data_IF_239828463730
#
_entry.id   IF_239828463730
#
_cell.length_a   1.000
_cell.length_b   1.000
_cell.length_c   1.000
_cell.angle_alpha   90.00
_cell.angle_beta   90.00
_cell.angle_gamma   90.00
#
_symmetry.space_group_name_H-M   'P 1'
#
loop_
_entity.id
_entity.type
_entity.pdbx_description
1 polymer ?
#
# COMPACT_ATOMS: atom_id res chain seq x y z
N UNK A 1 -7.95 -28.39 2.80
CA UNK A 1 -7.16 -27.20 2.77
C UNK A 1 -5.94 -26.48 1.93
N UNK A 2 -6.65 -25.84 0.59
CA UNK A 2 -5.72 -25.66 -0.43
C UNK A 2 -4.51 -25.11 0.35
N UNK A 3 -3.10 -25.04 0.41
CA UNK A 3 -2.32 -24.35 0.74
C UNK A 3 -2.30 -22.83 -0.42
N UNK A 4 -2.69 -22.27 0.49
CA UNK A 4 -2.82 -20.47 -0.14
C UNK A 4 -0.99 -20.29 -0.27
N UNK A 5 -1.04 -19.88 -1.57
CA UNK A 5 0.13 -19.25 -1.87
C UNK A 5 0.71 -17.83 -0.69
N UNK A 6 1.40 -18.05 -0.05
CA UNK A 6 1.91 -17.20 1.06
C UNK A 6 2.08 -15.73 0.20
N UNK A 7 1.82 -14.60 1.07
CA UNK A 7 1.35 -13.31 0.46
C UNK A 7 2.53 -12.31 0.96
N UNK A 8 3.90 -12.36 -0.07
CA UNK A 8 4.90 -11.50 0.38
C UNK A 8 4.51 -10.10 0.41
N UNK A 9 5.15 -9.32 1.29
CA UNK A 9 5.35 -7.81 1.46
C UNK A 9 6.66 -7.66 1.88
N UNK A 10 7.23 -6.36 1.24
CA UNK A 10 8.26 -6.04 1.12
C UNK A 10 8.48 -5.07 2.47
N UNK A 11 9.80 -4.98 3.43
CA UNK A 11 9.33 -4.30 4.57
C UNK A 11 11.09 -3.96 4.73
N UNK A 12 10.90 -2.62 5.69
CA UNK A 12 11.96 -1.66 6.29
C UNK A 12 12.42 -2.73 7.28
N UNK A 13 13.95 -3.46 6.68
CA UNK A 13 14.58 -4.78 7.94
C UNK A 13 14.42 -4.12 9.55
N UNK A 14 14.92 -2.68 9.61
CA UNK A 14 14.93 -2.57 10.72
C UNK A 14 13.65 -2.58 11.47
N UNK A 15 12.08 -2.89 10.78
CA UNK A 15 10.72 -2.99 11.29
C UNK A 15 10.95 -4.54 12.20
N UNK A 16 11.76 -5.42 11.50
CA UNK A 16 11.77 -6.82 11.73
C UNK A 16 12.87 -7.16 13.31
N UNK A 17 13.10 -6.16 13.98
CA UNK A 17 14.41 -5.96 14.56
C UNK A 17 16.04 -6.90 14.21
N UNK A 18 16.05 -6.28 13.25
CA UNK A 18 17.59 -6.47 11.99
C UNK A 18 18.04 -5.20 12.62
N UNK A 19 19.22 -5.20 13.21
CA UNK A 19 19.78 -4.04 13.88
C UNK A 19 20.78 -3.44 12.46
N UNK A 20 20.12 -2.57 11.90
CA UNK A 20 20.90 -2.33 10.29
C UNK A 20 20.41 -0.45 10.50
N UNK A 21 20.21 0.25 11.79
CA UNK A 21 20.49 1.79 11.68
C UNK A 21 21.57 2.29 11.38
N UNK A 22 21.32 3.51 11.60
CA UNK A 22 22.62 3.98 11.37
C UNK A 22 23.35 3.96 12.78
N UNK A 23 22.67 4.07 13.73
CA UNK A 23 23.32 3.32 15.61
C UNK A 23 23.49 2.31 15.38
N UNK A 24 23.20 1.52 14.72
CA UNK A 24 23.43 -0.21 14.95
C UNK A 24 22.52 -0.74 15.30
N UNK A 25 21.19 0.10 16.25
CA UNK A 25 19.78 -0.36 16.53
C UNK A 25 18.77 -0.86 15.50
N UNK A 26 17.73 -1.42 15.93
CA UNK A 26 16.87 -1.94 15.17
C UNK A 26 15.80 -0.57 15.99
N UNK A 27 14.23 -0.55 15.40
CA UNK A 27 12.73 -0.38 15.41
C UNK A 27 11.97 -1.43 15.26
N UNK A 28 11.75 -2.27 15.69
CA UNK A 28 11.23 -3.55 15.75
C UNK A 28 9.64 -2.56 16.03
N UNK A 29 8.97 -3.23 15.10
CA UNK A 29 7.06 -3.15 15.07
C UNK A 29 6.65 -4.76 16.02
N UNK A 30 5.93 -4.58 16.98
CA UNK A 30 5.67 -5.96 17.58
C UNK A 30 4.42 -6.07 16.47
N UNK A 31 3.18 -5.04 16.40
CA UNK A 31 2.34 -5.32 15.15
C UNK A 31 2.68 -6.29 13.92
N UNK A 32 3.95 -5.73 13.91
CA UNK A 32 4.16 -6.74 12.14
C UNK A 32 4.88 -8.00 12.69
N UNK A 33 5.69 -8.02 13.84
CA UNK A 33 6.44 -8.84 13.72
C UNK A 33 5.68 -10.42 14.64
N UNK A 34 4.56 -9.90 15.19
CA UNK A 34 3.48 -11.07 16.13
C UNK A 34 2.35 -11.15 15.31
N UNK A 35 1.69 -9.70 15.12
CA UNK A 35 0.39 -10.05 14.46
C UNK A 35 0.00 -10.35 13.23
N UNK A 36 0.98 -9.27 12.62
CA UNK A 36 0.72 -9.65 10.87
C UNK A 36 1.67 -10.91 10.75
N UNK A 37 2.46 -11.00 10.83
CA UNK A 37 3.38 -12.32 10.29
C UNK A 37 2.99 -13.31 10.79
N UNK A 38 1.80 -14.01 11.18
CA UNK A 38 0.71 -15.11 11.19
C UNK A 38 -0.03 -15.17 9.72
N UNK A 39 -0.14 -13.77 8.47
CA UNK A 39 -0.70 -13.91 7.83
C UNK A 39 0.35 -13.24 6.66
N UNK A 40 1.24 -12.86 6.59
CA UNK A 40 1.88 -12.23 5.49
C UNK A 40 3.54 -12.85 5.71
N UNK A 41 4.53 -13.36 4.58
CA UNK A 41 5.66 -13.56 4.52
C UNK A 41 6.11 -12.10 4.32
N UNK A 42 7.62 -11.82 5.56
CA UNK A 42 8.23 -10.45 5.01
C UNK A 42 9.44 -10.62 4.71
N UNK A 43 9.94 -9.78 3.30
CA UNK A 43 10.66 -9.01 2.47
C UNK A 43 11.41 -8.62 3.38
N UNK A 44 12.73 -8.64 4.11
CA UNK A 44 13.24 -7.16 4.42
C UNK A 44 14.17 -6.62 3.96
N UNK A 45 14.69 -5.29 3.34
CA UNK A 45 15.29 -4.89 2.78
C UNK A 45 16.25 -3.57 4.06
N UNK A 46 17.08 -2.67 3.76
CA UNK A 46 17.54 -1.97 4.19
C UNK A 46 18.12 -1.35 3.39
N UNK A 47 18.07 0.19 2.42
CA UNK A 47 18.57 0.85 1.35
C UNK A 47 19.97 1.38 1.92
N UNK A 48 20.32 1.88 2.75
CA UNK A 48 21.22 2.15 2.93
C UNK A 48 22.43 1.35 3.44
N UNK A 49 22.40 0.45 3.78
CA UNK A 49 23.46 -0.69 3.93
C UNK A 49 23.45 -1.42 3.11
N UNK A 50 22.36 -1.77 2.17
CA UNK A 50 22.76 -2.10 1.03
C UNK A 50 23.49 -1.42 -0.30
N UNK A 51 23.51 0.01 -0.33
CA UNK A 51 24.54 0.84 -0.86
C UNK A 51 25.81 0.82 -0.16
N UNK A 52 26.08 -0.15 0.58
CA UNK A 52 27.32 0.07 0.99
C UNK A 52 27.82 0.88 2.43
N UNK A 53 27.16 1.88 2.94
CA UNK A 53 26.54 3.01 4.06
C UNK A 53 27.53 2.10 5.34
N UNK A 54 27.49 0.87 5.53
CA UNK A 54 27.82 0.06 6.82
C UNK A 54 26.82 0.20 8.53
N UNK A 55 27.03 -0.29 9.08
CA UNK A 55 26.70 -0.33 10.43
C UNK A 55 27.96 -0.01 11.55
N UNK A 56 28.17 1.29 12.20
CA UNK A 56 27.22 1.88 12.67
C UNK A 56 27.61 2.91 11.61
N UNK A 57 26.89 3.45 10.66
CA UNK A 57 27.13 5.48 9.99
C UNK A 57 26.23 6.42 10.19
N UNK A 58 27.15 7.59 9.61
CA UNK A 58 26.17 8.63 9.68
C UNK A 58 25.07 8.77 9.22
N UNK A 59 24.20 9.69 10.13
CA UNK A 59 22.91 10.16 9.48
C UNK A 59 22.86 10.87 8.81
N UNK A 60 21.79 10.10 7.42
CA UNK A 60 21.74 11.07 6.47
C UNK A 60 20.45 11.97 6.54
N UNK A 61 20.33 13.07 5.82
CA UNK A 61 18.91 13.97 5.66
C UNK A 61 18.90 14.90 4.62
N UNK A 62 17.48 14.90 3.94
CA UNK A 62 17.08 15.45 2.48
C UNK A 62 17.42 16.94 2.65
N UNK A 63 17.54 17.34 1.97
CA UNK A 63 18.12 19.15 1.30
C UNK A 63 17.44 19.40 0.20
N UNK A 64 17.26 20.55 -0.13
CA UNK A 64 16.94 21.11 -1.33
C UNK A 64 15.46 21.21 -1.95
N UNK A 65 15.06 21.30 -2.89
CA UNK A 65 13.84 21.07 -3.07
C UNK A 65 12.75 20.10 -2.69
N UNK A 66 11.84 20.03 -2.30
CA UNK A 66 10.94 19.31 -1.45
C UNK A 66 10.51 17.93 -2.58
N UNK A 67 10.50 18.20 -3.80
CA UNK A 67 10.04 17.48 -5.41
C UNK A 67 11.05 16.92 -5.57
N UNK A 68 12.56 17.58 -5.35
CA UNK A 68 13.98 16.74 -5.93
C UNK A 68 14.37 16.41 -4.60
N UNK A 69 14.18 16.25 -3.47
CA UNK A 69 15.59 16.03 -2.64
C UNK A 69 16.80 15.38 -2.80
N UNK A 70 17.81 15.85 -2.00
CA UNK A 70 18.71 14.99 -1.65
C UNK A 70 19.51 14.91 -0.34
N UNK A 71 19.67 13.02 -0.52
CA UNK A 71 19.97 12.34 0.59
C UNK A 71 21.44 12.82 0.81
N UNK A 72 22.01 13.74 2.43
CA UNK A 72 23.28 14.04 2.22
C UNK A 72 23.42 13.42 3.86
N UNK A 73 25.06 13.65 3.76
CA UNK A 73 25.29 13.47 5.61
C UNK A 73 25.27 14.32 6.24
N UNK A 74 24.80 14.32 7.49
CA UNK A 74 25.15 15.43 8.36
C UNK A 74 25.57 16.13 9.30
N UNK A 75 27.00 15.56 9.03
CA UNK A 75 28.21 15.65 9.20
C UNK A 75 29.23 15.97 7.96
N UNK A 76 29.11 15.10 6.58
CA UNK A 76 29.75 14.99 5.64
C UNK A 76 29.30 15.60 4.82
N UNK A 77 29.08 16.80 4.70
CA UNK A 77 27.90 17.33 3.56
C UNK A 77 28.42 17.05 2.44
N UNK A 78 29.81 16.79 2.09
CA UNK A 78 30.13 15.72 0.60
C UNK A 78 29.87 14.72 0.25
N UNK A 79 29.10 14.01 1.72
CA UNK A 79 28.52 12.23 1.72
C UNK A 79 26.99 12.56 0.67
N UNK A 80 26.98 12.46 -0.55
CA UNK A 80 25.46 12.58 -0.74
C UNK A 80 25.44 11.21 -1.81
N UNK A 81 24.17 10.77 -1.38
CA UNK A 81 23.62 9.18 -1.46
C UNK A 81 22.67 8.90 -2.12
N UNK A 82 22.19 10.00 -3.13
CA UNK A 82 20.97 10.19 -3.37
C UNK A 82 20.67 9.20 -4.61
N UNK A 83 21.87 9.62 -5.66
CA UNK A 83 22.04 8.11 -6.76
C UNK A 83 21.82 7.10 -6.58
N UNK A 84 22.86 6.76 -5.69
CA UNK A 84 23.17 5.46 -5.01
C UNK A 84 21.68 4.68 -4.43
N UNK A 85 20.86 5.25 -3.14
CA UNK A 85 19.61 4.97 -3.33
C UNK A 85 18.04 4.81 -3.88
N UNK A 86 18.88 5.97 -4.73
CA UNK A 86 17.40 5.64 -6.29
C UNK A 86 17.55 4.74 -7.22
N UNK A 87 18.62 4.07 -7.22
CA UNK A 87 19.15 3.37 -8.48
C UNK A 87 18.98 1.81 -7.58
N UNK A 88 19.11 1.88 -6.12
CA UNK A 88 19.14 0.78 -5.50
C UNK A 88 17.32 0.42 -5.38
N UNK A 89 16.32 1.42 -5.14
CA UNK A 89 14.68 1.73 -5.33
C UNK A 89 14.47 1.17 -6.62
N UNK A 90 14.65 1.48 -7.93
CA UNK A 90 14.64 0.81 -9.02
C UNK A 90 14.74 -0.41 -9.06
N UNK A 91 16.44 -0.90 -8.89
CA UNK A 91 16.41 -2.43 -8.29
C UNK A 91 15.93 -3.21 -8.08
N UNK A 92 15.44 -2.86 -6.70
CA UNK A 92 14.63 -3.91 -5.45
C UNK A 92 13.29 -3.64 -6.47
N UNK A 93 12.70 -2.46 -6.81
CA UNK A 93 11.06 -2.85 -7.45
C UNK A 93 11.08 -3.81 -8.48
N UNK A 94 12.28 -4.10 -8.99
CA UNK A 94 12.70 -5.76 -10.09
C UNK A 94 12.23 -6.56 -9.54
N UNK A 95 13.45 -6.80 -8.48
CA UNK A 95 13.74 -8.08 -7.77
C UNK A 95 12.64 -8.36 -6.91
N UNK A 96 12.09 -7.48 -6.26
CA UNK A 96 10.61 -7.92 -5.75
C UNK A 96 9.15 -7.67 -6.60
N UNK A 97 9.83 -8.23 -7.29
CA UNK A 97 8.23 -8.69 -8.42
C UNK A 97 6.92 -9.18 -8.05
N UNK A 98 7.11 -10.19 -7.12
CA UNK A 98 6.08 -10.96 -6.82
C UNK A 98 5.34 -10.82 -4.85
N UNK A 99 5.97 -9.47 -4.76
CA UNK A 99 5.42 -9.04 -3.31
C UNK A 99 3.92 -8.15 -3.94
N UNK A 100 2.87 -8.00 -2.44
CA UNK A 100 1.82 -7.69 -3.21
C UNK A 100 1.63 -6.50 -1.84
N UNK A 101 2.54 -5.86 -1.08
CA UNK A 101 2.45 -4.69 -0.41
C UNK A 101 3.91 -4.16 -0.12
N UNK A 102 4.27 -3.10 0.53
CA UNK A 102 5.43 -2.76 1.11
C UNK A 102 5.13 -1.85 2.26
N UNK A 103 5.60 -2.63 3.56
CA UNK A 103 5.83 -1.67 4.86
C UNK A 103 7.00 -0.70 4.59
N UNK A 104 6.97 0.74 4.95
CA UNK A 104 7.78 1.52 4.84
C UNK A 104 8.32 1.73 6.50
N UNK A 105 9.71 2.49 7.10
CA UNK A 105 10.10 3.15 8.19
C UNK A 105 9.39 4.64 7.39
N UNK A 106 8.81 5.05 8.79
CA UNK A 106 8.55 6.40 8.73
C UNK A 106 9.80 7.06 9.01
N UNK A 107 9.35 8.57 8.48
CA UNK A 107 10.63 9.64 8.66
C UNK A 107 11.67 9.31 8.20
N UNK A 108 11.98 8.21 7.71
CA UNK A 108 13.57 7.85 6.90
C UNK A 108 13.46 8.86 5.59
N UNK A 109 14.88 9.15 6.04
CA UNK A 109 15.71 10.09 5.02
C UNK A 109 15.81 9.08 3.56
N UNK A 110 15.93 7.86 3.82
CA UNK A 110 15.50 6.83 2.39
C UNK A 110 14.37 6.47 2.01
N UNK A 111 13.50 5.68 2.91
CA UNK A 111 12.50 4.99 3.53
C UNK A 111 10.87 5.79 3.65
N UNK A 112 10.78 6.48 4.36
CA UNK A 112 9.47 7.48 4.19
C UNK A 112 8.60 7.60 3.33
N UNK A 113 7.16 7.58 3.39
CA UNK A 113 6.79 7.70 2.07
C UNK A 113 5.87 8.81 2.51
N UNK A 114 6.03 9.86 3.57
CA UNK A 114 5.45 10.97 3.81
C UNK A 114 5.65 11.82 4.80
N UNK A 115 6.17 13.32 4.48
CA UNK A 115 6.58 13.92 5.79
C UNK A 115 7.94 13.78 6.08
N UNK A 116 8.75 13.45 5.33
CA UNK A 116 10.23 13.38 5.86
C UNK A 116 10.63 14.39 5.62
N UNK A 117 11.28 15.13 6.82
CA UNK A 117 12.42 16.39 6.70
C UNK A 117 12.94 16.80 5.59
N UNK A 118 12.62 17.92 4.79
CA UNK A 118 13.49 18.12 3.89
C UNK A 118 14.11 19.71 4.35
N UNK A 119 15.33 20.23 4.47
CA UNK A 119 15.94 20.82 4.96
C UNK A 119 16.31 22.00 4.00
N UNK A 120 16.35 23.31 4.00
CA UNK A 120 16.58 24.47 3.86
C UNK A 120 18.20 24.76 3.27
N UNK A 121 18.54 25.20 2.78
CA UNK A 121 20.45 25.67 2.57
C UNK A 121 20.88 25.81 4.29
N UNK A 122 19.55 27.27 4.51
CA UNK A 122 19.51 27.77 6.17
C UNK A 122 19.17 26.98 7.24
N UNK A 123 19.41 25.85 7.00
CA UNK A 123 19.53 24.45 8.19
C UNK A 123 17.96 24.57 8.51
N UNK A 124 16.53 25.32 8.11
CA UNK A 124 15.52 25.23 8.16
C UNK A 124 14.55 24.37 7.81
N UNK A 125 13.61 23.13 8.34
CA UNK A 125 12.90 22.48 7.18
C UNK A 125 11.78 23.15 6.62
N UNK A 126 11.48 22.33 5.49
CA UNK A 126 10.52 23.01 4.75
C UNK A 126 8.89 22.37 4.96
N UNK A 127 7.69 23.31 4.96
CA UNK A 127 6.67 22.73 5.24
C UNK A 127 6.34 21.34 4.24
N UNK A 128 5.21 20.57 5.02
CA UNK A 128 4.92 19.49 4.57
C UNK A 128 6.00 18.44 4.58
N UNK A 129 6.67 18.48 4.29
CA UNK A 129 8.27 17.71 3.75
C UNK A 129 8.32 16.89 2.73
N UNK A 130 8.95 15.89 2.78
CA UNK A 130 8.97 15.40 1.02
C UNK A 130 9.33 13.96 1.41
N UNK A 131 9.49 12.72 0.38
CA UNK A 131 9.47 11.46 0.35
C UNK A 131 10.93 11.18 0.99
N UNK A 132 11.64 10.04 1.23
CA UNK A 132 12.66 9.38 1.43
C UNK A 132 13.18 8.77 -0.14
N UNK A 133 14.33 8.39 -0.81
CA UNK A 133 14.84 8.79 -1.95
C UNK A 133 14.65 7.22 -2.60
N UNK A 134 14.56 6.12 -1.41
CA UNK A 134 14.62 5.02 -1.85
C UNK A 134 13.22 4.63 -1.86
N UNK A 135 12.38 4.51 -1.11
CA UNK A 135 10.68 4.54 -1.27
C UNK A 135 10.42 5.79 -2.46
N UNK A 136 10.13 6.55 -2.72
CA UNK A 136 10.44 7.48 -4.57
C UNK A 136 10.48 6.68 -5.17
N UNK A 137 11.57 6.40 -5.77
CA UNK A 137 12.20 5.26 -6.88
C UNK A 137 11.59 4.11 -6.76
N UNK A 138 11.44 3.49 -5.70
CA UNK A 138 10.72 2.11 -5.71
C UNK A 138 8.87 2.46 -5.81
N UNK A 139 8.16 3.57 -5.29
CA UNK A 139 6.66 3.31 -5.34
C UNK A 139 6.45 4.25 -6.92
N UNK A 140 7.38 4.71 -7.67
CA UNK A 140 7.46 5.40 -9.09
C UNK A 140 7.10 4.31 -9.76
N UNK A 141 8.04 2.74 -9.74
CA UNK A 141 8.28 1.95 -10.81
C UNK A 141 6.85 0.73 -10.18
N UNK A 142 6.59 0.80 -9.12
CA UNK A 142 4.85 0.15 -8.61
C UNK A 142 3.72 1.35 -8.17
N UNK A 143 3.45 2.01 -9.11
CA UNK A 143 1.90 2.95 -8.44
C UNK A 143 0.82 2.60 -8.20
N UNK A 144 0.51 0.94 -8.47
CA UNK A 144 -0.37 0.60 -7.79
C UNK A 144 -0.54 -0.21 -6.42
N UNK A 145 0.70 -0.60 -6.05
CA UNK A 145 1.57 -1.48 -4.89
C UNK A 145 0.76 -1.01 -4.06
N UNK A 146 -0.01 -1.31 -3.25
CA UNK A 146 -0.46 -1.49 -1.68
C UNK A 146 1.36 -0.80 -0.72
N UNK A 147 1.03 0.32 -0.34
CA UNK A 147 2.17 1.28 0.45
C UNK A 147 1.79 1.75 1.51
N UNK A 148 2.66 1.45 3.26
CA UNK A 148 2.43 2.02 4.31
C UNK A 148 3.45 2.74 5.29
N UNK A 149 3.51 3.75 5.73
CA UNK A 149 4.71 3.21 7.03
C UNK A 149 4.52 2.69 8.24
N UNK A 150 5.26 2.24 8.92
CA UNK A 150 4.80 1.46 9.99
C UNK A 150 3.83 1.59 11.28
N UNK A 151 3.86 3.21 11.45
CA UNK A 151 3.42 4.31 11.81
C UNK A 151 2.05 4.12 12.26
N UNK A 152 1.42 4.14 10.96
CA UNK A 152 0.23 4.89 10.81
C UNK A 152 -0.59 3.04 10.71
N UNK A 153 0.27 2.05 11.03
CA UNK A 153 -0.95 0.85 11.01
C UNK A 153 -1.39 0.77 12.31
N UNK A 154 -0.52 1.46 13.15
CA UNK A 154 -1.17 1.80 14.78
C UNK A 154 -2.67 2.23 14.67
N UNK A 155 -3.20 2.98 13.37
CA UNK A 155 -4.45 3.53 13.22
C UNK A 155 -5.34 2.07 12.80
N UNK A 156 -6.59 1.54 13.47
CA UNK A 156 -6.87 -0.13 13.12
C UNK A 156 -7.62 0.75 11.56
N UNK A 157 -8.29 1.76 11.05
CA UNK A 157 -8.44 1.97 10.01
C UNK A 157 -7.59 2.14 9.17
N UNK A 158 -6.51 2.49 8.98
CA UNK A 158 -6.05 2.58 8.16
C UNK A 158 -5.24 1.10 8.06
N UNK A 159 -4.88 0.52 9.17
CA UNK A 159 -4.18 -1.15 8.78
C UNK A 159 -5.11 -2.02 8.23
N UNK A 160 -6.56 -1.62 8.28
CA UNK A 160 -7.72 -2.21 7.67
C UNK A 160 -7.40 -1.95 6.11
N UNK A 161 -7.44 -0.66 5.78
CA UNK A 161 -7.49 -0.33 4.33
C UNK A 161 -6.28 -1.05 3.75
N UNK A 162 -4.92 -1.09 4.57
CA UNK A 162 -3.72 -1.65 3.83
C UNK A 162 -3.69 -3.17 3.81
N UNK A 163 -4.49 -3.72 4.54
CA UNK A 163 -4.31 -4.99 4.67
C UNK A 163 -5.70 -5.46 3.27
N UNK A 164 -6.85 -4.99 3.27
CA UNK A 164 -7.97 -5.01 1.90
C UNK A 164 -7.22 -4.73 0.69
N UNK A 165 -6.21 -3.67 0.91
CA UNK A 165 -5.75 -3.36 -0.50
C UNK A 165 -4.92 -4.40 -0.87
N UNK A 166 -3.33 -5.25 -0.17
CA UNK A 166 -3.02 -6.14 0.09
C UNK A 166 -3.60 -7.44 -0.55
N UNK A 167 -4.86 -8.01 -0.07
CA UNK A 167 -5.53 -8.78 -0.77
C UNK A 167 -6.25 -8.81 -2.06
N UNK A 168 -6.45 -7.25 -2.43
CA UNK A 168 -7.14 -7.44 -3.34
C UNK A 168 -5.73 -7.24 -4.61
N UNK A 169 -4.34 -6.87 -4.31
CA UNK A 169 -3.45 -6.91 -5.23
C UNK A 169 -2.78 -8.36 -5.41
N UNK A 170 -2.76 -9.16 -4.36
CA UNK A 170 -2.58 -10.66 -4.44
C UNK A 170 -3.45 -11.45 -5.34
N UNK A 171 -5.00 -11.09 -4.95
CA UNK A 171 -5.76 -12.04 -6.14
C UNK A 171 -5.77 -11.58 -7.22
N UNK A 172 -5.49 -10.27 -7.54
CA UNK A 172 -5.09 -9.96 -8.79
C UNK A 172 -3.82 -10.82 -9.55
N UNK A 173 -2.98 -10.36 -8.70
CA UNK A 173 -1.40 -11.36 -9.55
C UNK A 173 -2.22 -12.96 -9.18
N UNK A 174 -2.73 -13.22 -9.13
CA UNK A 174 -3.05 -14.62 -9.06
C UNK A 174 -3.98 -14.82 -10.41
N UNK A 175 -5.20 -13.92 -10.97
CA UNK A 175 -5.50 -13.72 -11.80
C UNK A 175 -5.05 -13.40 -12.80
N UNK A 176 -3.65 -12.65 -12.45
CA UNK A 176 -2.62 -12.45 -13.98
C UNK A 176 -2.67 -13.81 -14.61
N UNK A 177 -1.72 -14.66 -13.46
CA UNK A 177 -1.23 -15.97 -13.30
C UNK A 177 -2.20 -17.25 -13.87
N UNK A 178 -3.15 -17.07 -13.69
CA UNK A 178 -4.62 -18.02 -14.53
C UNK A 178 -4.85 -17.61 -15.83
N UNK A 179 -4.32 -16.21 -15.96
CA UNK A 179 -5.32 -15.88 -17.71
C UNK A 179 -6.11 -15.12 -17.20
N UNK A 180 -5.97 -13.77 -18.18
CA UNK A 180 -7.20 -12.80 -18.00
C UNK A 180 -8.73 -13.44 -18.98
N UNK A 181 -9.59 -13.81 -18.05
CA UNK A 181 -10.62 -14.21 -19.12
C UNK A 181 -11.84 -13.07 -18.91
N UNK A 182 -12.66 -13.00 -19.63
CA UNK A 182 -14.11 -11.82 -19.35
C UNK A 182 -15.09 -12.42 -17.85
N UNK A 183 -14.60 -13.77 -17.95
CA UNK A 183 -15.46 -14.23 -16.83
C UNK A 183 -14.23 -14.27 -15.50
N UNK A 184 -13.18 -14.37 -15.33
CA UNK A 184 -12.31 -13.74 -14.58
C UNK A 184 -12.20 -12.77 -14.14
N UNK A 185 -12.25 -12.02 -14.55
CA UNK A 185 -12.51 -10.47 -14.54
C UNK A 185 -13.81 -10.01 -14.02
N UNK A 186 -14.48 -10.48 -14.39
CA UNK A 186 -16.21 -10.28 -13.69
C UNK A 186 -16.63 -11.30 -12.57
N UNK A 187 -15.77 -11.91 -12.09
CA UNK A 187 -15.69 -12.76 -10.82
C UNK A 187 -14.95 -12.26 -9.53
N UNK A 188 -13.98 -11.62 -10.33
CA UNK A 188 -13.09 -10.21 -9.84
C UNK A 188 -13.62 -9.40 -8.97
N UNK A 189 -14.30 -8.61 -9.87
CA UNK A 189 -14.91 -7.06 -9.96
C UNK A 189 -16.05 -7.89 -8.73
N UNK A 190 -16.85 -8.75 -9.17
CA UNK A 190 -18.24 -9.08 -8.14
C UNK A 190 -17.58 -9.38 -6.48
N UNK A 191 -16.19 -9.82 -6.30
CA UNK A 191 -15.68 -10.17 -4.72
C UNK A 191 -15.65 -8.83 -3.98
N UNK A 192 -14.99 -7.96 -4.91
CA UNK A 192 -14.64 -6.64 -4.53
C UNK A 192 -15.57 -5.44 -4.67
N UNK A 193 -16.72 -5.37 -5.24
CA UNK A 193 -17.44 -4.53 -5.60
C UNK A 193 -18.44 -3.54 -4.62
N UNK A 194 -18.63 -4.37 -3.48
CA UNK A 194 -19.07 -3.71 -2.16
C UNK A 194 -17.82 -3.50 -1.64
N UNK A 195 -16.78 -3.68 -1.32
CA UNK A 195 -15.23 -2.57 -0.56
C UNK A 195 -15.67 -1.86 -1.67
N UNK A 196 -15.23 -1.75 -2.74
CA UNK A 196 -15.10 -0.69 -3.79
C UNK A 196 -16.23 0.76 -3.87
N UNK A 197 -17.22 -0.04 -3.55
CA UNK A 197 -18.83 0.82 -3.18
C UNK A 197 -18.66 1.92 -2.06
N UNK A 198 -18.18 1.06 -0.82
CA UNK A 198 -17.74 1.25 0.38
C UNK A 198 -16.56 2.67 0.59
N UNK A 199 -15.38 2.54 0.06
CA UNK A 199 -14.10 3.08 -0.64
C UNK A 199 -14.41 4.39 -1.20
N UNK A 200 -15.27 3.94 -2.97
CA UNK A 200 -15.30 5.33 -4.05
C UNK A 200 -16.38 5.28 -4.78
N UNK A 201 -17.89 5.43 -4.26
CA UNK A 201 -19.31 5.10 -5.06
C UNK A 201 -19.59 5.82 -5.84
N UNK A 202 -18.62 6.26 -6.62
CA UNK A 202 -18.03 7.02 -8.08
C UNK A 202 -16.84 6.29 -9.15
N UNK A 203 -16.56 5.57 -8.50
CA UNK A 203 -15.41 4.68 -9.23
C UNK A 203 -16.15 2.82 -9.36
N UNK A 204 -17.11 2.95 -8.00
CA UNK A 204 -18.00 1.53 -8.07
C UNK A 204 -18.75 1.77 -9.69
N UNK A 205 -19.17 2.96 -10.03
CA UNK A 205 -20.09 3.23 -11.08
C UNK A 205 -19.14 2.59 -12.08
N UNK A 206 -18.20 3.56 -12.36
CA UNK A 206 -17.49 4.06 -13.20
C UNK A 206 -17.06 2.24 -13.99
N UNK A 207 -16.12 2.06 -13.18
CA UNK A 207 -15.81 0.28 -13.23
C UNK A 207 -16.18 -0.58 -13.42
N UNK A 208 -17.80 -0.49 -13.24
CA UNK A 208 -18.96 -1.65 -13.36
C UNK A 208 -19.43 -0.97 -14.50
N UNK A 209 -19.31 0.12 -15.17
CA UNK A 209 -19.76 0.58 -16.51
C UNK A 209 -18.46 0.09 -17.26
N UNK A 210 -17.53 0.14 -17.35
CA UNK A 210 -16.10 -0.12 -17.88
C UNK A 210 -16.40 -1.94 -18.18
N UNK A 211 -16.58 -2.72 -17.33
CA UNK A 211 -16.69 -4.07 -17.64
C UNK A 211 -18.25 -4.37 -18.07
N UNK A 212 -19.63 -3.53 -17.83
CA UNK A 212 -20.32 -3.95 -19.03
C UNK A 212 -20.69 -3.61 -20.10
N UNK A 213 -20.02 -2.71 -20.76
CA UNK A 213 -19.57 -2.15 -21.89
C UNK A 213 -18.31 -3.12 -22.20
N UNK A 214 -17.59 -3.82 -22.11
CA UNK A 214 -16.36 -4.37 -22.57
C UNK A 214 -16.79 -5.24 -23.73
N UNK A 215 -18.13 -5.44 -24.05
CA UNK A 215 -18.84 -6.11 -25.61
C UNK A 215 -18.21 -7.09 -25.57
N UNK A 216 -17.12 -7.39 -27.25
CA UNK A 216 -16.62 -8.16 -28.24
C UNK A 216 -14.72 -8.05 -27.64
N UNK A 217 -14.14 -6.78 -27.03
CA UNK A 217 -12.90 -6.79 -26.46
C UNK A 217 -12.51 -7.28 -25.76
N UNK A 218 -11.14 -7.69 -26.20
CA UNK A 218 -10.37 -8.19 -25.41
C UNK A 218 -9.96 -7.97 -24.40
N UNK A 219 -10.42 -8.60 -22.95
CA UNK A 219 -10.44 -8.22 -21.44
C UNK A 219 -9.00 -7.81 -21.29
N UNK A 220 -8.17 -8.51 -21.22
CA UNK A 220 -6.70 -8.03 -21.58
C UNK A 220 -6.22 -6.06 -21.93
N UNK A 221 -6.93 -5.91 -22.84
CA UNK A 221 -6.65 -4.74 -23.03
C UNK A 221 -7.23 -3.64 -21.97
N UNK A 222 -7.89 -4.17 -21.09
CA UNK A 222 -8.94 -3.23 -20.37
C UNK A 222 -8.33 -3.59 -18.73
N UNK A 223 -8.04 -4.19 -18.61
CA UNK A 223 -7.63 -4.95 -17.20
C UNK A 223 -6.58 -4.18 -16.46
N UNK A 224 -5.31 -3.46 -17.11
CA UNK A 224 -4.58 -2.87 -16.67
C UNK A 224 -5.17 -1.22 -16.35
N UNK A 225 -6.12 -0.84 -17.40
CA UNK A 225 -6.87 0.56 -16.87
C UNK A 225 -7.44 0.10 -15.46
N UNK A 226 -8.59 -0.99 -15.84
CA UNK A 226 -9.10 -1.30 -14.40
C UNK A 226 -8.80 -1.46 -13.37
N UNK A 227 -7.38 -2.09 -12.92
CA UNK A 227 -6.87 -2.57 -11.71
C UNK A 227 -6.09 -1.41 -10.97
N UNK A 228 -5.97 -0.44 -12.51
CA UNK A 228 -4.96 1.02 -11.41
C UNK A 228 -6.00 2.01 -11.10
N UNK A 229 -7.22 2.17 -11.97
CA UNK A 229 -8.31 2.69 -11.03
C UNK A 229 -9.30 1.95 -9.83
N UNK A 230 -9.45 0.64 -10.07
CA UNK A 230 -9.47 -0.14 -8.92
C UNK A 230 -8.72 0.13 -7.32
N UNK A 231 -7.40 0.34 -7.52
CA UNK A 231 -6.68 -0.07 -6.55
C UNK A 231 -6.31 1.53 -6.13
N UNK A 232 -6.49 2.84 -7.07
CA UNK A 232 -6.61 4.29 -6.77
C UNK A 232 -7.78 4.28 -5.90
N UNK A 233 -9.30 3.42 -6.00
CA UNK A 233 -10.08 3.86 -5.52
C UNK A 233 -10.21 3.61 -4.15
N UNK A 234 -9.31 2.14 -4.02
CA UNK A 234 -9.19 1.34 -2.74
C UNK A 234 -8.16 2.09 -1.55
N UNK A 235 -7.41 3.05 -1.90
CA UNK A 235 -6.52 3.88 -0.93
C UNK A 235 -7.16 4.95 -0.04
N UNK A 236 -8.79 4.75 -0.43
CA UNK A 236 -9.86 6.04 0.40
C UNK A 236 -10.41 4.77 1.55
N UNK A 237 -10.05 5.35 2.52
CA UNK A 237 -10.81 4.31 3.56
C UNK A 237 -12.00 4.61 3.38
N UNK A 238 -12.75 3.62 3.49
CA UNK A 238 -14.49 3.79 3.87
C UNK A 238 -14.78 4.30 4.94
N UNK A 239 -15.93 5.30 5.12
CA UNK A 239 -16.16 5.59 6.70
C UNK A 239 -17.81 5.30 6.63
N UNK A 240 -18.10 5.55 7.95
CA UNK A 240 -19.20 4.69 8.78
C UNK A 240 -20.43 4.92 7.88
N UNK A 241 -20.83 5.95 7.13
CA UNK A 241 -21.68 6.57 6.06
C UNK A 241 -21.30 5.93 5.12
N UNK A 242 -20.57 5.38 4.39
CA UNK A 242 -20.26 4.66 3.18
C UNK A 242 -20.34 3.13 3.26
N UNK A 243 -20.24 2.96 4.86
CA UNK A 243 -20.48 1.10 5.08
C UNK A 243 -21.95 1.11 4.97
N UNK A 244 -22.61 1.89 5.80
CA UNK A 244 -24.19 2.14 5.99
C UNK A 244 -24.33 2.06 4.92
N UNK A 245 -24.32 2.81 3.53
CA UNK A 245 -24.96 2.50 2.50
C UNK A 245 -24.75 1.68 1.66
N UNK A 246 -23.66 1.20 2.02
CA UNK A 246 -23.64 -0.35 1.20
C UNK A 246 -24.16 -1.77 2.60
N UNK A 247 -24.15 -1.36 3.65
CA UNK A 247 -25.08 -2.58 4.34
C UNK A 247 -26.86 -2.21 3.68
N UNK A 248 -27.21 -0.77 3.63
CA UNK A 248 -28.54 -0.86 3.46
C UNK A 248 -28.43 -1.29 1.72
N UNK A 249 -27.62 -1.44 0.87
CA UNK A 249 -27.50 -1.57 -0.50
C UNK A 249 -27.75 -3.48 -0.39
N UNK A 250 -26.97 -3.94 0.67
CA UNK A 250 -27.27 -5.29 0.60
C UNK A 250 -28.31 -5.98 1.23
N UNK A 251 -28.86 -5.11 2.16
CA UNK A 251 -30.55 -5.38 2.79
C UNK A 251 -31.64 -5.48 1.63
N UNK A 252 -31.34 -4.67 0.60
CA UNK A 252 -32.08 -4.79 -0.37
C UNK A 252 -32.25 -5.44 -1.19
N UNK A 253 -31.49 -6.57 -1.29
CA UNK A 253 -31.43 -7.60 -1.91
C UNK A 253 -32.24 -9.15 -0.80
N UNK A 254 -32.52 -8.52 0.11
CA UNK A 254 -32.91 -9.39 0.89
C UNK A 254 -34.82 -9.53 1.55
N UNK A 255 -34.64 -8.11 0.55
CA UNK A 255 -36.63 -7.72 0.35
C UNK A 255 -37.29 -9.01 0.59
N UNK A 256 -37.40 -10.37 -0.61
CA UNK A 256 -38.44 -10.95 -0.73
C UNK A 256 -38.06 -12.15 0.30
N UNK A 257 -37.08 -12.13 0.90
CA UNK A 257 -36.48 -13.70 1.48
C UNK A 257 -36.90 -13.59 3.08
N UNK A 258 -37.00 -12.24 3.90
CA UNK A 258 -36.83 -12.34 5.51
C UNK A 258 -38.18 -11.47 5.53
N UNK A 259 -38.49 -11.83 7.26
CA UNK A 259 -39.61 -11.14 7.47
C UNK A 259 -39.42 -9.55 7.55
N UNK A 260 -40.88 -8.81 8.01
CA UNK A 260 -41.02 -7.24 8.24
C UNK A 260 -40.18 -6.73 9.18
N UNK A 261 -40.64 -7.71 10.25
CA UNK A 261 -39.70 -8.09 11.63
C UNK A 261 -38.26 -8.19 11.32
N UNK A 262 -37.44 -8.66 10.51
CA UNK A 262 -36.28 -9.12 10.48
C UNK A 262 -35.61 -8.05 10.03
N UNK A 263 -36.33 -6.91 9.18
CA UNK A 263 -36.15 -5.98 8.28
C UNK A 263 -35.91 -5.03 9.02
N UNK A 264 -36.88 -4.77 9.70
CA UNK A 264 -36.95 -3.54 11.12
C UNK A 264 -35.88 -3.74 11.79
N UNK A 265 -35.29 -5.02 12.30
CA UNK A 265 -34.40 -5.42 13.35
C UNK A 265 -32.61 -5.37 12.83
N UNK A 266 -32.92 -5.82 11.20
CA UNK A 266 -31.43 -5.15 10.74
C UNK A 266 -31.27 -3.72 10.39
N UNK A 267 -32.00 -3.00 9.86
CA UNK A 267 -32.35 -2.00 9.98
C UNK A 267 -31.93 -1.06 11.12
N UNK A 268 -32.80 -1.50 12.04
CA UNK A 268 -32.37 -0.88 13.92
C UNK A 268 -30.70 -0.83 13.55
N UNK A 269 -30.01 -1.65 13.34
CA UNK A 269 -28.96 -2.55 13.48
C UNK A 269 -27.68 -1.70 13.06
N UNK A 270 -27.69 -1.60 11.92
CA UNK A 270 -27.61 -0.65 10.75
C UNK A 270 -26.97 1.07 10.87
N UNK A 271 -27.94 1.44 11.87
CA UNK A 271 -28.01 2.98 12.53
C UNK A 271 -27.72 3.22 13.47
N UNK A 272 -27.18 2.20 14.50
CA UNK A 272 -26.20 2.08 15.56
C UNK A 272 -25.01 2.35 15.24
#
# INVERSE_FOLDING_TARGET
MESREPIHIGISACLMGVEVRYNGGHKESHLLTRALNEHFDFVPACPEVAIGMGIPREAIRLVGDPEHPQAVGTVHKDLNVTRPLAEYGEHMAREMDDICGYIFMQKSPSCGLERVKVYRENGAPFDGGGRGIYAQAFCAAHPDLPVEEDGRLNDPVLRENFITRVFAYAAWQQLLKDGITRRALTEFHSRYKYQLMANDPVQYKALGSLLGNMGRNDPTQIAPQYFSALMTALRKPATRRTHTNVLQHICGYLRETISTSDKQEIQGLIHQ
#
